data_IF_202663128532
#
_entry.id   IF_202663128532
#
_cell.length_a   1.000
_cell.length_b   1.000
_cell.length_c   1.000
_cell.angle_alpha   90.00
_cell.angle_beta   90.00
_cell.angle_gamma   90.00
#
_symmetry.space_group_name_H-M   'P 1'
#
loop_
_entity.id
_entity.type
_entity.pdbx_description
1 polymer ?
#
# COMPACT_ATOMS: atom_id res chain seq x y z
N UNK A 1 -22.06 21.81 -16.30
CA UNK A 1 -21.34 20.68 -16.53
C UNK A 1 -19.69 20.31 -16.55
N UNK A 2 -19.66 21.41 -17.65
CA UNK A 2 -18.47 22.01 -18.32
C UNK A 2 -17.32 22.23 -17.56
N UNK A 3 -17.54 22.89 -16.39
CA UNK A 3 -16.04 23.28 -15.02
C UNK A 3 -16.45 22.39 -14.31
N UNK A 4 -17.44 21.46 -13.90
CA UNK A 4 -16.95 20.51 -12.82
C UNK A 4 -16.50 19.19 -13.47
N UNK A 5 -17.03 18.74 -14.55
CA UNK A 5 -15.72 18.11 -15.46
C UNK A 5 -14.31 18.91 -15.55
N UNK A 6 -13.93 19.39 -15.77
CA UNK A 6 -12.90 20.13 -15.83
C UNK A 6 -11.98 20.11 -14.26
N UNK A 7 -12.89 19.80 -13.01
CA UNK A 7 -12.22 20.31 -11.50
C UNK A 7 -12.07 18.73 -11.35
N UNK A 8 -13.22 17.80 -11.67
CA UNK A 8 -12.79 16.49 -11.49
C UNK A 8 -11.76 15.69 -12.42
N UNK A 9 -11.54 16.35 -13.65
CA UNK A 9 -10.17 15.80 -14.38
C UNK A 9 -9.25 16.02 -13.81
N UNK A 10 -8.93 17.52 -13.21
CA UNK A 10 -8.13 18.12 -12.73
C UNK A 10 -7.84 17.48 -11.41
N UNK A 11 -8.73 17.39 -10.13
CA UNK A 11 -8.34 16.44 -9.43
C UNK A 11 -8.23 15.38 -9.58
N UNK A 12 -8.76 14.11 -10.19
CA UNK A 12 -8.16 12.82 -10.78
C UNK A 12 -6.76 13.38 -10.93
N UNK A 13 -5.89 13.90 -11.37
CA UNK A 13 -4.53 13.91 -11.98
C UNK A 13 -3.71 14.38 -10.63
N UNK A 14 -4.21 15.22 -9.84
CA UNK A 14 -3.65 15.33 -8.43
C UNK A 14 -3.37 14.08 -7.57
N UNK A 15 -4.29 13.25 -7.58
CA UNK A 15 -4.53 12.18 -6.60
C UNK A 15 -4.26 11.11 -7.01
N UNK A 16 -4.26 10.69 -8.31
CA UNK A 16 -3.63 9.68 -9.12
C UNK A 16 -1.74 10.06 -9.20
N UNK A 17 -1.78 10.74 -8.46
CA UNK A 17 0.18 11.27 -8.33
C UNK A 17 1.00 11.53 -9.83
N UNK A 18 0.35 11.61 -10.83
CA UNK A 18 0.74 12.14 -12.45
C UNK A 18 1.74 12.83 -11.93
N UNK A 19 1.80 14.16 -11.61
CA UNK A 19 2.70 15.14 -11.33
C UNK A 19 4.21 14.41 -10.06
N UNK A 20 4.11 13.49 -9.28
CA UNK A 20 5.14 12.44 -8.80
C UNK A 20 5.47 11.39 -9.50
N UNK A 21 5.12 11.36 -10.31
CA UNK A 21 5.40 9.94 -11.78
C UNK A 21 6.23 10.61 -12.60
N UNK A 22 6.01 11.55 -12.97
CA UNK A 22 6.97 12.29 -14.03
C UNK A 22 8.28 12.90 -13.96
N UNK A 23 8.07 13.42 -12.28
CA UNK A 23 9.30 13.94 -11.74
C UNK A 23 10.38 13.05 -10.35
N UNK A 24 9.60 11.87 -10.29
CA UNK A 24 10.62 10.66 -10.04
C UNK A 24 10.55 9.55 -10.67
N UNK A 25 9.60 9.27 -11.25
CA UNK A 25 9.65 8.37 -12.48
C UNK A 25 10.12 7.00 -11.66
N UNK A 26 8.96 6.92 -10.48
CA UNK A 26 9.24 5.39 -9.71
C UNK A 26 9.05 4.34 -10.93
N UNK A 27 9.52 3.04 -10.56
CA UNK A 27 9.10 1.66 -11.35
C UNK A 27 8.13 1.45 -11.36
N UNK A 28 7.51 1.20 -12.66
CA UNK A 28 6.00 0.75 -12.95
C UNK A 28 5.33 -0.35 -12.06
N UNK A 29 5.89 -1.56 -11.81
CA UNK A 29 5.63 -2.58 -11.22
C UNK A 29 7.21 -3.17 -10.59
N UNK A 30 6.94 -4.27 -9.52
CA UNK A 30 7.65 -4.72 -9.09
C UNK A 30 7.89 -5.99 -8.85
N UNK A 31 8.82 -6.52 -8.38
CA UNK A 31 8.79 -8.09 -8.48
C UNK A 31 9.52 -8.29 -6.96
N UNK A 32 8.78 -9.19 -6.55
CA UNK A 32 10.15 -9.84 -5.76
C UNK A 32 9.71 -11.49 -6.09
N UNK A 33 11.29 -12.04 -6.33
CA UNK A 33 11.51 -13.58 -5.88
C UNK A 33 11.50 -14.20 -5.04
N UNK A 34 10.81 -15.08 -4.97
CA UNK A 34 10.47 -15.99 -3.80
C UNK A 34 11.93 -16.49 -3.39
N UNK A 35 12.34 -16.61 -2.64
CA UNK A 35 13.87 -17.06 -2.52
C UNK A 35 13.95 -18.56 -2.22
N UNK A 36 12.74 -19.49 -2.09
CA UNK A 36 12.75 -20.87 -1.86
C UNK A 36 11.91 -21.53 -3.38
N UNK A 37 11.94 -21.10 -4.25
CA UNK A 37 10.77 -21.26 -5.52
C UNK A 37 11.56 -20.42 -6.50
N UNK A 38 11.70 -19.51 -7.00
CA UNK A 38 12.72 -18.62 -8.18
C UNK A 38 11.70 -17.97 -8.60
N UNK A 39 10.48 -18.18 -8.07
CA UNK A 39 8.84 -17.79 -9.19
C UNK A 39 9.16 -16.42 -8.48
N UNK A 40 9.06 -15.98 -10.14
CA UNK A 40 9.02 -13.96 -10.03
C UNK A 40 7.28 -13.83 -9.73
N UNK A 41 7.34 -12.87 -8.22
CA UNK A 41 5.78 -12.83 -7.85
C UNK A 41 5.87 -11.14 -8.35
N UNK A 42 4.63 -10.84 -8.87
CA UNK A 42 4.49 -9.53 -9.08
C UNK A 42 4.06 -9.09 -7.97
N UNK A 43 4.95 -7.52 -7.28
CA UNK A 43 5.05 -7.23 -6.53
C UNK A 43 4.12 -5.58 -6.56
N UNK A 44 2.61 -5.62 -6.04
CA UNK A 44 2.18 -4.52 -7.16
C UNK A 44 2.06 -3.38 -5.84
N UNK A 45 2.69 -3.07 -4.61
CA UNK A 45 3.14 -2.12 -3.60
C UNK A 45 4.42 -2.31 -3.02
N UNK A 46 5.21 -1.08 -3.06
CA UNK A 46 6.62 -1.68 -2.31
C UNK A 46 6.41 -1.48 -0.80
N UNK A 47 6.92 -2.67 -0.28
CA UNK A 47 6.84 -2.96 0.83
C UNK A 47 8.11 -2.46 1.15
N UNK A 48 7.77 -2.03 3.13
CA UNK A 48 9.09 -1.48 3.63
C UNK A 48 9.55 0.18 3.49
N UNK A 49 8.46 0.71 2.37
CA UNK A 49 8.78 2.33 2.16
C UNK A 49 7.62 3.09 1.65
N UNK A 50 7.31 3.63 3.03
CA UNK A 50 5.88 4.29 2.71
C UNK A 50 5.92 5.83 1.90
N UNK A 51 7.10 5.62 1.71
CA UNK A 51 7.50 6.89 0.35
C UNK A 51 7.87 6.70 -1.05
N UNK A 52 7.76 5.34 -1.37
CA UNK A 52 7.91 4.36 -2.44
C UNK A 52 6.65 4.21 -2.94
N UNK A 53 6.26 4.20 -4.02
CA UNK A 53 5.13 3.97 -4.56
C UNK A 53 5.07 3.53 -6.35
N UNK A 54 4.43 2.46 -6.42
CA UNK A 54 4.84 1.95 -7.60
C UNK A 54 3.45 3.10 -8.73
N UNK A 55 3.60 3.55 -9.72
CA UNK A 55 2.57 4.35 -10.18
C UNK A 55 1.50 3.60 -10.43
N UNK A 56 1.32 2.03 -10.39
CA UNK A 56 0.04 1.96 -10.81
C UNK A 56 -0.87 1.82 -9.54
N UNK A 57 -0.27 2.05 -8.42
CA UNK A 57 -1.04 1.79 -7.08
C UNK A 57 -1.36 3.33 -7.01
N UNK A 58 -1.04 4.68 -7.26
CA UNK A 58 -1.55 5.87 -7.20
C UNK A 58 -2.24 5.87 -8.38
N UNK A 59 -2.40 5.65 -9.71
CA UNK A 59 -3.15 5.92 -10.69
C UNK A 59 -4.54 5.15 -10.07
N UNK A 60 -4.39 3.53 -9.82
CA UNK A 60 -5.50 2.41 -9.34
C UNK A 60 -6.29 3.82 -8.02
N UNK A 61 -5.83 4.03 -7.32
CA UNK A 61 -6.13 5.07 -6.16
C UNK A 61 -7.11 6.49 -6.26
N UNK A 62 -6.60 6.85 -7.62
CA UNK A 62 -7.21 7.90 -8.08
C UNK A 62 -8.56 7.66 -8.86
N UNK A 63 -8.75 6.46 -8.99
CA UNK A 63 -10.15 5.85 -9.85
C UNK A 63 -10.99 6.09 -9.14
N UNK A 64 -10.47 4.80 -7.55
CA UNK A 64 -10.79 4.68 -6.05
C UNK A 64 -11.46 5.98 -6.21
N UNK A 65 -10.88 7.01 -5.48
CA UNK A 65 -11.40 8.31 -5.46
C UNK A 65 -12.43 8.91 -6.04
N UNK A 66 -12.33 8.86 -7.44
CA UNK A 66 -13.44 9.57 -8.27
C UNK A 66 -14.81 8.34 -7.89
N UNK A 67 -14.37 7.05 -7.79
CA UNK A 67 -15.88 6.47 -7.61
C UNK A 67 -15.89 6.61 -6.01
N UNK A 68 -15.29 6.52 -5.46
CA UNK A 68 -15.78 7.37 -4.05
C UNK A 68 -16.54 8.38 -3.99
N UNK A 69 -16.61 9.49 -4.62
CA UNK A 69 -16.91 10.83 -4.82
C UNK A 69 -17.84 10.72 -5.79
N UNK A 70 -18.23 10.25 -7.02
CA UNK A 70 -19.26 9.89 -7.64
C UNK A 70 -20.67 8.77 -6.70
N UNK A 71 -19.79 7.77 -5.96
CA UNK A 71 -20.72 7.34 -5.11
C UNK A 71 -21.58 8.49 -3.99
N UNK A 72 -21.15 9.22 -3.54
CA UNK A 72 -21.75 10.40 -2.60
C UNK A 72 -22.61 10.89 -3.29
N UNK A 73 -22.31 11.25 -4.70
CA UNK A 73 -23.30 11.97 -5.70
C UNK A 73 -24.41 11.61 -6.38
N UNK A 74 -24.28 10.17 -6.27
CA UNK A 74 -25.14 9.07 -6.50
C UNK A 74 -26.69 8.97 -5.21
N UNK A 75 -25.94 9.06 -4.03
CA UNK A 75 -26.47 8.85 -3.14
C UNK A 75 -27.52 10.26 -2.90
N UNK A 76 -26.97 11.29 -2.91
CA UNK A 76 -27.20 12.84 -3.60
C UNK A 76 -28.95 12.60 -4.05
N UNK A 77 -28.48 12.15 -5.10
CA UNK A 77 -29.49 12.29 -6.67
C UNK A 77 -30.65 10.78 -5.74
N UNK A 78 -30.25 10.21 -5.26
CA UNK A 78 -31.45 9.12 -4.71
C UNK A 78 -32.28 9.55 -3.74
N UNK A 79 -31.52 10.99 -3.08
CA UNK A 79 -32.78 11.22 -2.35
C UNK A 79 -33.70 12.59 -2.69
N UNK A 80 -33.52 12.39 -4.53
CA UNK A 80 -34.11 13.88 -4.92
C UNK A 80 -35.64 13.26 -5.18
N UNK A 81 -36.97 14.13 -4.67
CA UNK A 81 -38.16 13.81 -4.50
C UNK A 81 -38.66 13.63 -6.06
N UNK A 82 -38.06 13.86 -7.24
CA UNK A 82 -38.23 14.01 -8.64
C UNK A 82 -38.21 12.71 -9.40
N UNK A 83 -37.77 11.92 -8.97
CA UNK A 83 -37.20 10.53 -10.07
C UNK A 83 -38.02 9.09 -9.30
N UNK A 84 -38.56 8.25 -10.50
CA UNK A 84 -39.27 7.28 -10.00
C UNK A 84 -38.90 6.42 -9.22
N UNK A 85 -39.13 5.26 -8.29
CA UNK A 85 -38.65 4.67 -7.02
C UNK A 85 -38.06 3.82 -7.27
N UNK A 86 -37.90 3.19 -8.43
CA UNK A 86 -37.06 2.10 -8.91
C UNK A 86 -35.61 2.67 -9.33
N UNK A 87 -35.81 3.68 -9.70
CA UNK A 87 -34.14 4.07 -10.27
C UNK A 87 -34.12 5.18 -8.64
N UNK A 88 -34.39 5.26 -7.93
CA UNK A 88 -33.86 6.04 -6.42
C UNK A 88 -33.13 5.02 -6.14
N UNK A 89 -34.41 3.46 -6.04
CA UNK A 89 -33.17 2.43 -5.06
C UNK A 89 -31.86 2.61 -6.02
N UNK A 90 -31.95 2.17 -7.56
CA UNK A 90 -31.18 2.04 -7.96
C UNK A 90 -29.56 2.61 -7.97
N UNK A 91 -30.16 4.10 -7.57
CA UNK A 91 -29.22 5.21 -7.62
C UNK A 91 -28.48 4.79 -5.86
N UNK A 92 -28.90 4.73 -5.18
CA UNK A 92 -29.05 4.54 -3.77
C UNK A 92 -28.58 3.11 -3.39
N UNK A 93 -28.13 1.95 -4.42
CA UNK A 93 -27.51 0.58 -4.38
C UNK A 93 -26.10 1.04 -4.61
N UNK A 94 -25.94 1.58 -6.13
CA UNK A 94 -24.86 1.74 -6.57
C UNK A 94 -23.99 2.86 -5.69
N UNK A 95 -24.60 3.90 -5.06
CA UNK A 95 -23.80 4.93 -4.54
C UNK A 95 -23.34 4.15 -3.01
N UNK A 96 -24.15 3.33 -2.65
CA UNK A 96 -23.76 2.76 -1.26
C UNK A 96 -22.45 1.58 -1.76
N UNK A 97 -22.69 0.83 -2.86
CA UNK A 97 -21.62 0.02 -3.10
C UNK A 97 -20.38 0.77 -3.52
N UNK A 98 -20.44 1.77 -4.53
CA UNK A 98 -18.95 2.40 -4.80
C UNK A 98 -18.31 3.54 -3.20
N UNK A 99 -19.18 3.59 -2.10
CA UNK A 99 -18.97 4.08 -1.16
C UNK A 99 -17.95 2.70 0.33
N UNK A 100 -18.57 2.43 -0.60
CA UNK A 100 -17.79 0.55 0.50
C UNK A 100 -16.47 -0.18 -0.35
N UNK A 101 -16.91 0.30 -1.53
CA UNK A 101 -15.42 -0.83 -2.23
C UNK A 101 -14.50 0.96 -2.04
N UNK A 102 -15.08 2.21 -2.06
CA UNK A 102 -13.27 2.95 -1.85
C UNK A 102 -13.03 3.15 -0.41
N UNK A 103 -14.31 2.81 0.74
CA UNK A 103 -13.86 2.32 1.97
C UNK A 103 -12.16 0.93 2.36
N UNK A 104 -13.31 -0.39 1.21
CA UNK A 104 -12.07 -1.28 1.26
C UNK A 104 -10.89 -1.20 0.42
N UNK A 105 -11.06 -0.06 -0.39
CA UNK A 105 -9.50 -0.02 -0.94
C UNK A 105 -8.86 0.82 0.20
N UNK A 106 -9.40 2.06 0.33
CA UNK A 106 -8.30 2.49 1.29
C UNK A 106 -7.86 1.63 3.00
N UNK A 107 -9.06 0.64 3.20
CA UNK A 107 -8.33 -0.03 4.48
C UNK A 107 -7.09 -1.05 3.89
N UNK A 108 -6.54 -1.09 2.86
CA UNK A 108 -5.91 -2.00 1.73
C UNK A 108 -4.39 -1.35 2.13
N UNK A 109 -4.55 -0.08 1.38
CA UNK A 109 -3.52 0.73 1.12
C UNK A 109 -3.12 1.25 3.03
N UNK A 110 -3.67 1.30 4.35
CA UNK A 110 -3.36 1.00 5.57
C UNK A 110 -2.50 0.10 5.73
N UNK A 111 -2.92 -1.13 5.24
CA UNK A 111 -2.54 -2.55 6.05
C UNK A 111 -1.07 -2.44 5.78
N UNK A 112 -0.95 -1.35 4.26
CA UNK A 112 0.42 -1.91 3.66
C UNK A 112 1.33 -0.92 4.22
N UNK A 113 0.98 0.37 4.61
CA UNK A 113 1.77 1.03 5.23
C UNK A 113 2.06 0.54 6.56
N UNK A 114 1.26 -0.27 7.13
CA UNK A 114 1.39 -0.63 9.03
C UNK A 114 2.52 -1.53 8.73
N UNK A 115 2.23 -2.26 7.58
CA UNK A 115 3.82 -3.41 7.37
C UNK A 115 5.15 -2.54 7.52
N UNK A 116 4.83 -1.06 6.24
CA UNK A 116 6.29 -0.63 6.12
C UNK A 116 6.61 0.67 7.62
N UNK A 117 5.56 0.60 8.75
CA UNK A 117 5.98 0.86 9.30
C UNK A 117 6.90 0.46 11.07
N UNK A 118 6.73 -1.19 10.60
CA UNK A 118 6.96 -2.03 11.25
C UNK A 118 8.06 -3.05 10.82
N UNK A 119 9.36 -2.96 10.84
CA UNK A 119 10.29 -3.84 9.65
C UNK A 119 10.94 -5.19 10.34
N UNK A 120 9.85 -5.05 11.92
CA UNK A 120 10.76 -6.10 13.15
C UNK A 120 10.32 -6.99 12.87
N UNK A 121 9.76 -7.62 11.79
CA UNK A 121 8.82 -9.11 11.53
C UNK A 121 8.97 -9.22 9.66
N UNK A 122 9.80 -8.48 9.26
CA UNK A 122 10.13 -8.97 7.92
C UNK A 122 11.51 -8.84 7.67
N UNK A 123 12.20 -10.44 7.72
CA UNK A 123 13.63 -10.20 7.64
C UNK A 123 14.57 -9.54 8.51
N UNK A 124 14.84 -10.18 9.27
CA UNK A 124 16.44 -10.94 9.92
C UNK A 124 15.70 -12.04 10.66
N UNK A 125 16.65 -13.59 10.45
CA UNK A 125 15.99 -14.92 10.94
C UNK A 125 16.02 -14.46 11.85
N UNK A 126 15.25 -14.86 12.95
CA UNK A 126 15.67 -14.73 14.56
C UNK A 126 16.76 -16.21 14.51
N UNK A 127 16.92 -16.86 13.79
CA UNK A 127 18.09 -17.85 13.78
C UNK A 127 19.42 -17.48 13.60
N UNK A 128 20.08 -16.05 13.50
CA UNK A 128 20.97 -15.43 13.69
C UNK A 128 21.57 -14.80 14.99
N UNK A 129 20.52 -14.90 15.85
CA UNK A 129 20.51 -14.56 17.24
C UNK A 129 20.81 -15.62 17.87
N UNK A 130 20.41 -16.86 17.35
CA UNK A 130 20.14 -17.92 18.08
C UNK A 130 21.97 -18.65 18.37
N UNK A 131 22.22 -18.56 17.24
CA UNK A 131 23.63 -18.89 16.74
C UNK A 131 24.38 -18.10 17.43
N UNK A 132 24.44 -16.62 17.69
CA UNK A 132 25.50 -15.87 18.16
C UNK A 132 25.41 -16.19 19.66
N UNK A 133 24.70 -16.70 20.41
CA UNK A 133 24.60 -17.09 21.71
C UNK A 133 24.80 -18.43 21.84
N UNK A 134 25.35 -18.88 20.84
CA UNK A 134 25.76 -19.98 21.04
C UNK A 134 26.89 -20.41 21.00
N UNK A 135 28.04 -19.21 19.88
CA UNK A 135 29.25 -19.18 19.52
C UNK A 135 30.10 -18.08 20.98
N UNK A 136 29.46 -17.44 21.66
CA UNK A 136 30.05 -16.86 23.20
C UNK A 136 29.84 -17.53 24.20
N UNK A 137 29.04 -18.66 24.52
CA UNK A 137 29.04 -19.62 25.58
C UNK A 137 29.97 -20.40 25.04
N UNK A 138 30.67 -20.65 24.42
CA UNK A 138 31.38 -21.81 23.89
C UNK A 138 33.24 -21.31 24.09
N UNK A 139 33.40 -19.87 24.16
CA UNK A 139 34.67 -18.96 24.27
C UNK A 139 34.80 -18.57 25.30
N UNK A 140 34.29 -19.04 26.52
CA UNK A 140 34.48 -19.56 28.03
C UNK A 140 35.41 -20.10 28.87
N UNK A 141 35.82 -21.15 27.75
CA UNK A 141 36.16 -22.01 28.48
C UNK A 141 38.23 -22.50 27.81
N UNK A 142 39.05 -22.17 27.88
CA UNK A 142 40.58 -22.08 28.05
C UNK A 142 41.46 -21.14 28.55
N UNK A 143 41.21 -21.65 29.82
CA UNK A 143 42.51 -21.10 30.78
C UNK A 143 44.18 -21.32 30.68
N UNK A 144 44.70 -19.86 30.72
CA UNK A 144 46.25 -19.68 30.93
C UNK A 144 47.63 -20.42 30.11
N UNK A 145 47.81 -19.45 29.11
CA UNK A 145 49.66 -19.41 29.88
C UNK A 145 50.45 -18.39 29.45
N UNK A 146 50.44 -17.03 29.84
CA UNK A 146 51.38 -16.43 30.07
C UNK A 146 53.26 -17.00 29.85
N UNK A 147 53.88 -16.12 28.59
CA UNK A 147 55.30 -16.47 28.96
C UNK A 147 55.70 -15.06 29.82
N UNK A 148 57.07 -15.72 30.58
CA UNK A 148 57.77 -14.51 31.30
C UNK A 148 58.89 -13.60 30.57
N UNK A 149 58.99 -12.43 30.72
CA UNK A 149 59.42 -11.03 30.60
C UNK A 149 61.32 -11.35 30.30
N UNK A 150 62.06 -10.59 29.87
CA UNK A 150 63.21 -10.50 29.65
C UNK A 150 64.37 -10.36 30.79
#
# INVERSE_FOLDING_TARGET
MTLYSIILLTYFMVVSRIVYDVIVEPPSIGSMQDRFTGAVKPDVSLPGRVNGQYIIDGFSSGFMFVFGGVGIMLLDLALDKNQAKSVKVSYASAGVAFVLIFKLHISMDQEQASEARNPSDSIIPKKLNAKAHEFVSNSSGSSAAAPPPP
#
